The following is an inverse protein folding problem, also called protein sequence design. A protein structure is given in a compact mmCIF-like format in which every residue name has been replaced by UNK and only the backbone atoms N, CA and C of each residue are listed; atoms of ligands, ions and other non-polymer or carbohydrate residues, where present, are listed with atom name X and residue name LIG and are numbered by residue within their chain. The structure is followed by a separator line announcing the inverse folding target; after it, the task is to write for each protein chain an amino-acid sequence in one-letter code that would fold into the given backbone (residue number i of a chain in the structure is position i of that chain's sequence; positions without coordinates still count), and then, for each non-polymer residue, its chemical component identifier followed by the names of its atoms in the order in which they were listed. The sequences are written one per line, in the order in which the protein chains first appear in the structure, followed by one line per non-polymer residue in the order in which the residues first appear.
data_IF_188892031307
#
_entry.id   IF_188892031307
#
_cell.length_a   1.000
_cell.length_b   1.000
_cell.length_c   1.000
_cell.angle_alpha   90.00
_cell.angle_beta   90.00
_cell.angle_gamma   90.00
#
_symmetry.space_group_name_H-M   'P 1'
#
loop_
_entity.id
_entity.type
_entity.pdbx_description
1 polymer ?
#
# COMPACT_ATOMS: atom_id res chain seq x y z
N UNK A 1 -15.79 50.40 -16.19
CA UNK A 1 -15.10 49.57 -15.01
C UNK A 1 -14.87 48.09 -15.11
N UNK A 2 -13.74 47.56 -14.82
CA UNK A 2 -13.47 45.66 -15.43
C UNK A 2 -14.03 45.43 -14.25
N UNK A 3 -15.23 44.47 -14.93
CA UNK A 3 -15.63 42.97 -14.05
C UNK A 3 -14.64 41.85 -14.00
N UNK A 4 -13.38 41.88 -14.36
CA UNK A 4 -12.29 40.99 -14.55
C UNK A 4 -11.57 40.91 -13.48
N UNK A 5 -12.45 39.51 -12.79
CA UNK A 5 -11.56 38.80 -11.74
C UNK A 5 -12.79 37.72 -10.86
N UNK A 6 -12.38 36.37 -11.33
CA UNK A 6 -12.89 35.37 -10.73
C UNK A 6 -12.95 34.29 -11.77
N UNK A 7 -11.45 33.98 -12.35
CA UNK A 7 -11.52 32.93 -12.76
C UNK A 7 -9.64 32.24 -12.76
N UNK A 8 -9.45 32.49 -11.59
CA UNK A 8 -8.07 32.06 -11.54
C UNK A 8 -8.40 29.96 -10.97
N UNK A 9 -8.95 29.62 -12.06
CA UNK A 9 -8.81 27.91 -12.01
C UNK A 9 -7.17 27.60 -11.51
N UNK A 10 -7.10 27.03 -10.05
CA UNK A 10 -5.79 26.36 -9.92
C UNK A 10 -5.69 25.60 -10.74
N UNK A 11 -4.37 25.48 -11.75
CA UNK A 11 -4.32 24.48 -12.48
C UNK A 11 -3.52 23.11 -11.40
N UNK A 12 -4.46 22.84 -10.95
CA UNK A 12 -4.15 21.26 -10.11
C UNK A 12 -3.22 20.45 -10.97
N UNK A 13 -2.01 20.36 -11.19
CA UNK A 13 -1.10 19.72 -12.07
C UNK A 13 -1.48 18.13 -11.94
N UNK A 14 -2.35 18.17 -13.21
CA UNK A 14 -2.61 16.62 -13.46
C UNK A 14 -1.66 15.22 -12.63
N UNK A 15 -2.57 14.93 -11.65
CA UNK A 15 -2.18 13.77 -11.07
C UNK A 15 -2.17 12.45 -11.84
N UNK A 16 -1.99 12.65 -12.59
CA UNK A 16 -1.85 10.95 -13.33
C UNK A 16 -1.04 11.36 -14.37
N UNK A 17 -0.56 10.27 -15.05
CA UNK A 17 0.02 10.03 -16.64
C UNK A 17 -0.31 9.63 -17.54
N UNK A 18 0.03 9.04 -18.73
CA UNK A 18 -0.32 8.38 -19.67
C UNK A 18 -1.12 7.35 -19.52
N UNK A 19 -0.41 6.33 -18.69
CA UNK A 19 -0.84 5.13 -17.50
C UNK A 19 -1.50 5.01 -17.16
N UNK A 20 -3.02 4.65 -17.34
CA UNK A 20 -4.07 4.07 -16.48
C UNK A 20 -5.17 2.95 -16.83
N UNK A 21 -6.27 2.74 -16.67
CA UNK A 21 -6.94 1.35 -16.53
C UNK A 21 -8.10 2.31 -17.51
N UNK A 22 -8.57 1.29 -18.44
CA UNK A 22 -9.56 1.35 -19.77
C UNK A 22 -10.94 1.57 -19.27
N UNK A 23 -10.96 0.39 -17.47
CA UNK A 23 -12.55 0.47 -17.08
C UNK A 23 -12.08 0.62 -15.98
N UNK A 24 -13.85 1.00 -15.17
CA UNK A 24 -14.08 0.96 -14.35
C UNK A 24 -14.33 -0.18 -13.11
N UNK A 25 -14.27 -1.48 -13.46
CA UNK A 25 -14.30 -2.80 -13.05
C UNK A 25 -12.90 -3.42 -13.17
N UNK A 26 -12.29 -3.11 -11.86
CA UNK A 26 -10.98 -3.77 -11.27
C UNK A 26 -10.87 -5.20 -10.39
N UNK A 27 -10.16 -6.29 -10.48
CA UNK A 27 -9.45 -6.83 -9.77
C UNK A 27 -8.75 -6.48 -8.50
N UNK A 28 -8.37 -7.13 -7.66
CA UNK A 28 -7.77 -7.05 -6.60
C UNK A 28 -7.22 -8.76 -6.15
N UNK A 29 -5.80 -8.73 -5.76
CA UNK A 29 -5.79 -9.93 -5.10
C UNK A 29 -4.43 -9.86 -4.25
N UNK A 30 -4.95 -9.85 -3.10
CA UNK A 30 -3.43 -10.10 -2.09
C UNK A 30 -3.12 -11.85 -2.00
N UNK A 31 -1.67 -12.34 -1.99
CA UNK A 31 -1.16 -13.16 -2.16
C UNK A 31 -0.07 -13.60 -1.68
N UNK A 32 0.40 -14.96 -1.47
CA UNK A 32 1.74 -15.26 -0.49
C UNK A 32 2.65 -16.24 -1.19
N UNK A 33 2.64 -16.01 -2.68
CA UNK A 33 3.58 -16.63 -3.35
C UNK A 33 4.85 -16.82 -3.01
N UNK A 34 5.22 -16.55 -1.72
CA UNK A 34 6.43 -16.71 -0.96
C UNK A 34 6.64 -17.69 0.03
N UNK A 35 5.46 -18.04 0.51
CA UNK A 35 5.20 -18.77 2.35
C UNK A 35 5.99 -17.88 3.16
N UNK A 36 5.25 -16.84 3.01
CA UNK A 36 6.28 -15.89 4.26
C UNK A 36 5.44 -15.34 5.68
N UNK A 37 4.09 -16.11 4.71
CA UNK A 37 2.82 -16.18 6.37
C UNK A 37 2.82 -17.14 7.38
N UNK A 38 2.85 -17.36 8.43
CA UNK A 38 2.81 -18.21 9.26
C UNK A 38 1.68 -19.08 9.80
N UNK A 39 0.38 -18.35 9.46
CA UNK A 39 -0.90 -19.01 9.74
C UNK A 39 -1.12 -18.39 8.57
N UNK A 40 -2.27 -18.92 8.41
CA UNK A 40 -3.62 -18.51 8.09
C UNK A 40 -4.35 -17.46 8.66
N UNK A 41 -4.35 -17.27 9.67
CA UNK A 41 -5.14 -16.05 10.36
C UNK A 41 -4.35 -14.89 10.29
N UNK A 42 -2.57 -15.34 10.38
CA UNK A 42 -1.90 -13.91 10.08
C UNK A 42 -2.26 -13.49 8.40
N UNK A 43 -1.99 -14.17 7.66
CA UNK A 43 -2.63 -13.92 6.38
C UNK A 43 -4.04 -13.42 5.97
N UNK A 44 -4.81 -13.71 6.98
CA UNK A 44 -6.34 -13.01 6.52
C UNK A 44 -5.64 -11.49 7.63
N UNK A 45 -5.79 -11.37 8.23
CA UNK A 45 -5.78 -10.68 9.55
C UNK A 45 -4.77 -8.94 8.59
N UNK A 46 -3.65 -9.61 8.21
CA UNK A 46 -2.83 -8.44 6.46
C UNK A 46 -3.76 -8.32 5.70
N UNK A 47 -4.26 -9.52 5.38
CA UNK A 47 -5.24 -9.25 4.00
C UNK A 47 -6.50 -8.15 4.24
N UNK A 48 -7.24 -8.34 5.36
CA UNK A 48 -8.03 -7.16 6.03
C UNK A 48 -7.55 -5.76 5.96
N UNK A 49 -6.23 -5.90 6.32
CA UNK A 49 -5.86 -4.33 6.47
C UNK A 49 -5.18 -3.74 4.96
N UNK A 50 -5.40 -4.39 3.61
CA UNK A 50 -4.94 -4.51 2.37
C UNK A 50 -6.40 -4.22 1.89
N UNK A 51 -7.25 -4.84 2.41
CA UNK A 51 -9.05 -4.47 2.39
C UNK A 51 -9.46 -3.20 2.27
N UNK A 52 -9.00 -2.83 3.59
CA UNK A 52 -9.38 -1.80 4.71
C UNK A 52 -8.70 -0.15 3.12
N UNK A 53 -7.37 -0.09 3.02
CA UNK A 53 -6.86 0.27 2.37
C UNK A 53 -7.64 0.50 0.52
N UNK A 54 -7.91 -0.72 -0.19
CA UNK A 54 -8.74 -0.81 -1.34
C UNK A 54 -9.65 0.01 -0.99
N UNK A 55 -10.34 -0.42 0.14
CA UNK A 55 -11.95 0.17 0.19
C UNK A 55 -11.89 1.58 -0.14
N UNK A 56 -10.98 2.48 0.81
CA UNK A 56 -10.75 3.53 0.81
C UNK A 56 -10.87 3.94 -0.64
N UNK A 57 -9.87 3.68 -1.81
CA UNK A 57 -10.53 4.44 -2.93
C UNK A 57 -11.52 3.94 -3.77
N UNK A 58 -12.10 2.51 -3.32
CA UNK A 58 -13.27 2.08 -3.60
C UNK A 58 -14.92 2.98 -3.66
N UNK A 59 -14.29 3.79 -2.95
CA UNK A 59 -15.70 4.79 -1.93
C UNK A 59 -15.15 6.16 -2.47
N UNK A 60 -15.00 6.03 -3.38
CA UNK A 60 -14.50 8.34 -3.70
C UNK A 60 -15.56 7.90 -4.78
N UNK A 61 -16.61 9.22 -4.81
CA UNK A 61 -17.57 9.26 -5.69
C UNK A 61 -18.87 8.97 -5.01
N UNK A 62 -18.95 8.54 -3.99
CA UNK A 62 -20.34 7.66 -3.28
C UNK A 62 -21.53 8.67 -2.65
N UNK A 63 -20.97 10.33 -2.71
CA UNK A 63 -22.06 11.41 -2.04
C UNK A 63 -22.55 11.79 -2.91
N UNK A 64 -22.75 11.55 -4.46
CA UNK A 64 -23.82 11.78 -5.21
C UNK A 64 -24.68 11.06 -6.24
N UNK A 65 -23.92 9.60 -6.16
CA UNK A 65 -24.34 8.70 -6.56
C UNK A 65 -25.65 7.77 -6.02
N UNK A 66 -27.25 7.79 -6.32
CA UNK A 66 -28.66 7.26 -6.08
C UNK A 66 -28.21 6.11 -5.67
N UNK A 67 -26.96 5.39 -6.41
CA UNK A 67 -27.27 4.04 -6.39
C UNK A 67 -25.89 3.54 -4.86
N UNK A 68 -25.63 4.53 -3.76
CA UNK A 68 -24.47 4.06 -3.08
C UNK A 68 -23.09 3.17 -3.07
N UNK A 69 -22.43 3.67 -4.54
CA UNK A 69 -21.50 3.19 -5.43
C UNK A 69 -20.46 4.06 -5.56
N UNK A 70 -19.08 4.20 -5.25
CA UNK A 70 -17.90 4.92 -5.65
C UNK A 70 -17.66 4.69 -7.50
N UNK A 71 -16.87 5.52 -7.93
CA UNK A 71 -16.74 5.24 -9.37
C UNK A 71 -16.03 4.05 -9.51
N UNK A 72 -15.23 3.37 -8.88
CA UNK A 72 -14.48 2.53 -9.28
C UNK A 72 -14.90 1.04 -8.30
N UNK A 73 -15.25 -0.23 -9.03
CA UNK A 73 -15.55 -1.34 -8.93
C UNK A 73 -14.09 -1.97 -8.39
N UNK A 74 -14.01 -2.72 -7.38
CA UNK A 74 -12.40 -3.29 -6.55
C UNK A 74 -13.19 -4.96 -6.55
N UNK A 75 -12.79 -5.81 -7.05
CA UNK A 75 -13.38 -7.16 -6.66
C UNK A 75 -12.45 -7.56 -6.50
N UNK A 76 -12.16 -8.25 -5.11
CA UNK A 76 -11.40 -9.18 -4.02
C UNK A 76 -11.55 -10.61 -4.58
N UNK A 77 -10.42 -10.91 -5.69
CA UNK A 77 -9.33 -12.55 -6.28
C UNK A 77 -9.02 -13.21 -4.95
N UNK A 78 -8.51 -12.56 -4.21
CA UNK A 78 -7.43 -13.15 -2.83
C UNK A 78 -7.94 -14.31 -2.78
N UNK A 79 -6.80 -15.49 -2.79
CA UNK A 79 -6.94 -16.64 -2.03
C UNK A 79 -7.72 -16.50 -0.32
N UNK A 80 -8.22 -17.94 0.05
CA UNK A 80 -8.72 -17.45 1.53
C UNK A 80 -7.99 -18.10 2.11
N UNK A 81 -6.61 -19.05 1.68
CA UNK A 81 -5.69 -19.60 2.58
C UNK A 81 -3.97 -19.39 2.12
N UNK A 82 -3.00 -19.21 3.02
CA UNK A 82 -2.18 -19.17 2.61
C UNK A 82 -1.37 -20.16 1.53
N UNK A 83 -2.05 -21.49 2.17
CA UNK A 83 -1.36 -22.59 0.84
C UNK A 83 -2.20 -22.55 -0.13
N UNK A 84 -3.01 -21.81 -0.42
CA UNK A 84 -4.04 -21.70 -1.92
C UNK A 84 -2.85 -21.88 -3.26
N UNK A 85 -3.48 -22.84 -4.34
CA UNK A 85 -2.33 -22.77 -5.25
C UNK A 85 -2.66 -21.60 -6.40
N UNK A 86 -3.61 -20.35 -5.58
CA UNK A 86 -4.00 -19.49 -6.14
C UNK A 86 -3.00 -18.30 -5.82
N UNK A 87 -1.87 -18.43 -4.83
CA UNK A 87 -1.21 -17.82 -4.28
C UNK A 87 0.60 -18.07 -5.38
N UNK A 88 0.15 -18.61 -6.38
CA UNK A 88 1.37 -18.94 -7.01
C UNK A 88 1.62 -18.18 -8.57
N UNK A 89 0.32 -17.60 -8.98
CA UNK A 89 -0.12 -17.35 -9.94
C UNK A 89 -1.05 -15.67 -9.77
N UNK A 90 -0.45 -14.60 -10.74
CA UNK A 90 -1.44 -13.50 -10.82
C UNK A 90 -2.26 -13.82 -11.38
N UNK A 91 -3.89 -13.48 -10.79
CA UNK A 91 -5.12 -13.80 -11.15
C UNK A 91 -5.69 -12.23 -11.15
N UNK A 92 -5.24 -11.26 -11.22
CA UNK A 92 -6.08 -9.96 -10.91
C UNK A 92 -5.22 -8.84 -11.35
N UNK A 93 -6.23 -7.63 -11.63
CA UNK A 93 -5.65 -6.21 -12.20
C UNK A 93 -4.60 -5.64 -11.20
N UNK A 94 -4.59 -6.30 -10.42
CA UNK A 94 -4.12 -5.13 -9.13
C UNK A 94 -3.28 -6.23 -7.85
N UNK A 95 -1.89 -6.91 -8.00
CA UNK A 95 -1.38 -8.22 -7.96
C UNK A 95 -0.41 -7.13 -6.24
N UNK A 96 -0.71 -8.41 -5.32
CA UNK A 96 -0.45 -7.79 -4.39
C UNK A 96 0.06 -8.69 -3.40
N UNK A 97 1.31 -8.61 -2.89
CA UNK A 97 2.03 -9.43 -1.97
C UNK A 97 3.25 -8.90 -1.09
N UNK A 98 3.47 -9.72 -0.23
CA UNK A 98 4.98 -9.61 0.39
C UNK A 98 6.05 -10.14 -0.59
N UNK A 99 7.84 -9.81 -0.90
CA UNK A 99 8.76 -10.24 -0.77
C UNK A 99 9.89 -9.52 -0.22
N UNK A 100 10.84 -10.47 -0.17
CA UNK A 100 12.31 -9.60 0.35
C UNK A 100 13.17 -10.15 -1.04
N UNK A 101 14.15 -8.87 -0.86
CA UNK A 101 15.39 -8.71 -1.99
C UNK A 101 14.91 -8.89 -3.25
N UNK A 102 15.34 -9.33 -4.40
CA UNK A 102 15.38 -9.60 -5.48
C UNK A 102 13.74 -10.89 -5.54
N UNK A 103 12.57 -10.13 -6.15
CA UNK A 103 11.66 -10.97 -6.28
C UNK A 103 10.87 -10.91 -7.85
N UNK A 104 11.49 -11.16 -9.12
CA UNK A 104 10.76 -11.14 -9.99
C UNK A 104 10.40 -10.38 -10.77
N UNK A 105 10.93 -8.92 -10.21
CA UNK A 105 10.40 -7.84 -11.29
C UNK A 105 11.91 -6.64 -10.84
N UNK A 106 11.81 -5.80 -12.09
CA UNK A 106 12.84 -4.83 -12.49
C UNK A 106 13.59 -4.04 -10.67
N UNK A 107 12.62 -4.14 -9.69
CA UNK A 107 13.21 -3.10 -8.30
C UNK A 107 13.04 -4.38 -6.97
N UNK A 108 14.62 -4.63 -6.93
CA UNK A 108 14.77 -5.48 -5.91
C UNK A 108 14.63 -4.52 -4.85
N UNK A 109 14.48 -5.23 -3.39
CA UNK A 109 14.27 -4.61 -2.24
C UNK A 109 15.95 -4.79 -1.59
N UNK A 110 16.16 -3.97 -0.41
CA UNK A 110 17.08 -3.57 0.15
C UNK A 110 17.45 -4.05 1.27
N UNK A 111 16.08 -4.75 1.76
CA UNK A 111 16.22 -4.84 3.44
C UNK A 111 15.68 -3.50 4.11
N UNK A 112 16.27 -3.49 5.42
CA UNK A 112 15.59 -2.97 6.48
C UNK A 112 16.14 -1.43 6.83
N UNK A 113 15.00 -0.53 6.20
CA UNK A 113 15.34 0.76 6.55
C UNK A 113 14.75 1.81 5.34
N UNK A 114 15.13 1.28 4.20
CA UNK A 114 15.27 1.23 2.61
C UNK A 114 13.96 1.53 1.67
N UNK A 115 14.24 0.92 0.75
CA UNK A 115 12.70 0.79 -0.26
C UNK A 115 11.36 -0.28 0.95
N UNK A 116 10.91 0.49 1.45
CA UNK A 116 9.98 -0.39 2.32
C UNK A 116 8.49 -0.77 1.37
N UNK A 117 8.56 -0.32 0.21
CA UNK A 117 7.53 -0.83 -0.68
C UNK A 117 7.40 -0.38 -2.27
N UNK A 118 6.85 -0.63 -3.13
CA UNK A 118 6.68 -0.64 -4.52
C UNK A 118 5.70 -0.70 -5.07
N UNK A 119 5.31 0.05 -6.44
CA UNK A 119 4.28 -0.40 -7.20
C UNK A 119 4.36 0.05 -8.59
N UNK A 120 3.57 -0.31 -9.20
CA UNK A 120 3.58 0.08 -10.76
C UNK A 120 2.23 0.52 -11.45
N UNK A 121 2.40 1.26 -12.10
CA UNK A 121 1.22 2.36 -12.50
C UNK A 121 0.48 0.77 -13.93
N UNK A 122 -0.97 1.50 -14.11
CA UNK A 122 -1.50 0.65 -14.91
C UNK A 122 -0.75 0.58 -16.15
N UNK A 123 -0.86 -0.47 -17.16
CA UNK A 123 -1.68 -1.71 -16.44
C UNK A 123 -0.84 -2.32 -15.67
N UNK A 124 0.15 -2.18 -15.18
CA UNK A 124 1.08 -3.40 -14.63
C UNK A 124 0.24 -3.93 -13.20
N UNK A 125 0.16 -2.60 -12.66
CA UNK A 125 -1.13 -3.24 -11.64
C UNK A 125 -0.29 -4.02 -10.19
N UNK A 126 1.16 -3.72 -10.27
CA UNK A 126 1.63 -4.31 -9.21
C UNK A 126 1.80 -3.61 -7.72
N UNK A 127 1.66 -4.06 -6.68
CA UNK A 127 2.13 -3.49 -5.42
C UNK A 127 2.70 -4.66 -4.26
N UNK A 128 3.78 -4.30 -4.20
CA UNK A 128 4.62 -5.28 -3.22
C UNK A 128 5.41 -4.38 -1.92
N UNK A 129 5.12 -5.02 -1.28
CA UNK A 129 6.29 -4.61 0.23
C UNK A 129 6.98 -5.24 0.79
N UNK A 130 7.84 -4.93 1.05
CA UNK A 130 9.36 -5.82 1.53
C UNK A 130 9.05 -6.07 2.82
N UNK A 131 8.99 -7.68 2.90
CA UNK A 131 9.04 -8.06 4.16
C UNK A 131 10.10 -8.71 5.00
N UNK A 132 11.12 -7.52 4.82
CA UNK A 132 12.17 -7.22 5.23
C UNK A 132 11.87 -6.46 6.78
N UNK A 133 10.67 -5.30 6.36
CA UNK A 133 10.21 -4.55 7.29
C UNK A 133 9.37 -5.01 8.29
N UNK A 134 9.64 -3.95 9.28
CA UNK A 134 8.51 -4.15 10.23
C UNK A 134 6.92 -3.57 10.23
N UNK A 135 6.04 -4.25 10.06
CA UNK A 135 4.79 -3.74 9.78
C UNK A 135 3.51 -4.14 10.99
N UNK A 136 3.60 -2.83 10.87
CA UNK A 136 2.10 -2.83 12.40
C UNK A 136 0.96 -3.01 11.72
N UNK A 137 0.05 -3.49 11.85
CA UNK A 137 -1.56 -3.88 11.27
C UNK A 137 -2.26 -3.37 11.91
N UNK A 138 -1.94 -2.29 12.84
CA UNK A 138 -3.31 -1.54 13.31
C UNK A 138 -3.74 -2.01 14.43
N UNK A 139 -3.87 -2.84 15.16
CA UNK A 139 -4.43 -3.79 16.55
C UNK A 139 -3.84 -3.20 17.37
N UNK A 140 -4.92 -3.12 18.68
CA UNK A 140 -4.74 -3.25 20.27
C UNK A 140 -3.96 -3.82 20.44
N UNK A 141 -3.02 -3.71 21.46
CA UNK A 141 -2.12 -3.87 22.38
C UNK A 141 -2.48 -5.16 22.11
N UNK A 142 -1.78 -6.44 21.12
CA UNK A 142 -1.38 -7.27 21.65
C UNK A 142 -0.44 -8.05 21.69
N UNK A 143 0.36 -8.42 22.42
CA UNK A 143 1.83 -8.66 22.69
C UNK A 143 2.60 -9.64 21.90
N UNK A 144 2.17 -9.81 20.86
CA UNK A 144 2.42 -10.96 20.04
C UNK A 144 2.28 -11.04 18.64
N UNK A 145 1.87 -9.39 18.14
CA UNK A 145 1.32 -9.47 16.70
C UNK A 145 2.29 -9.08 15.94
N UNK A 146 3.60 -9.54 16.12
CA UNK A 146 4.84 -9.43 15.10
C UNK A 146 4.65 -10.88 13.75
N UNK A 147 5.17 -9.93 12.55
CA UNK A 147 5.37 -10.63 12.10
C UNK A 147 6.97 -10.76 11.95
N UNK A 148 7.57 -10.10 12.90
CA UNK A 148 9.29 -9.63 13.48
C UNK A 148 9.49 -10.91 14.42
N UNK A 149 8.64 -12.25 14.35
CA UNK A 149 9.51 -13.28 15.05
C UNK A 149 9.77 -14.18 13.39
N UNK A 150 9.79 -13.53 12.59
CA UNK A 150 10.34 -14.43 11.26
C UNK A 150 12.19 -14.10 11.18
N UNK A 151 12.74 -12.72 11.87
CA UNK A 151 13.86 -12.87 11.46
C UNK A 151 14.94 -13.43 12.88
N UNK A 152 14.35 -13.20 13.69
CA UNK A 152 14.93 -14.01 14.99
C UNK A 152 15.46 -15.78 14.58
N UNK A 153 14.08 -16.61 13.79
CA UNK A 153 14.87 -18.05 13.67
C UNK A 153 16.13 -17.58 12.29
N UNK A 154 16.31 -16.91 11.15
CA UNK A 154 16.98 -16.60 10.11
C UNK A 154 18.47 -16.35 10.74
N UNK A 155 18.60 -15.51 11.90
CA UNK A 155 19.79 -15.24 12.94
C UNK A 155 20.09 -16.46 13.79
N UNK A 156 19.56 -17.02 13.52
CA UNK A 156 19.95 -18.45 14.61
C UNK A 156 20.73 -19.29 13.62
N UNK A 157 20.32 -19.45 12.73
CA UNK A 157 20.87 -20.62 11.73
C UNK A 157 21.94 -20.09 11.07
N UNK A 158 22.48 -18.50 10.60
CA UNK A 158 23.47 -17.82 10.27
C UNK A 158 24.24 -17.56 11.68
N UNK A 159 24.11 -17.73 12.51
CA UNK A 159 24.99 -17.31 13.95
C UNK A 159 25.59 -18.21 14.34
N UNK A 160 25.14 -19.67 13.99
CA UNK A 160 25.72 -20.45 14.80
C UNK A 160 27.65 -20.82 13.81
N UNK A 161 27.38 -20.51 12.80
CA UNK A 161 28.77 -20.22 12.03
C UNK A 161 29.94 -19.37 12.01
N UNK A 162 29.60 -18.31 13.23
CA UNK A 162 30.06 -17.06 13.09
C UNK A 162 30.42 -17.16 14.57
N UNK A 163 30.64 -18.04 15.53
CA UNK A 163 30.86 -17.64 16.80
C UNK A 163 32.35 -17.74 16.56
N UNK A 164 33.53 -16.68 16.29
CA UNK A 164 34.21 -16.19 17.22
C UNK A 164 34.59 -14.87 16.35
N UNK A 165 34.61 -13.75 17.45
CA UNK A 165 35.67 -12.70 17.75
C UNK A 165 34.35 -11.24 17.14
N UNK A 166 33.94 -10.67 18.23
CA UNK A 166 34.22 -9.20 18.58
C UNK A 166 33.22 -8.57 19.27
N UNK A 167 33.42 -8.15 20.48
CA UNK A 167 32.31 -7.83 21.62
C UNK A 167 32.74 -6.42 21.75
N UNK A 168 32.23 -5.63 20.31
CA UNK A 168 32.25 -3.97 20.62
C UNK A 168 31.27 -3.62 19.78
N UNK A 169 30.33 -3.04 20.68
CA UNK A 169 29.33 -2.01 20.26
C UNK A 169 27.77 -2.42 18.85
N UNK A 170 27.23 -2.69 19.70
CA UNK A 170 25.63 -2.40 19.91
C UNK A 170 24.90 -1.35 19.43
N UNK A 171 25.20 -0.73 18.87
CA UNK A 171 24.27 0.57 18.09
C UNK A 171 22.63 0.21 17.90
N UNK A 172 21.91 -0.14 18.73
CA UNK A 172 21.04 -0.33 18.93
C UNK A 172 20.09 0.44 17.77
N UNK A 173 20.17 0.17 16.59
CA UNK A 173 19.07 0.73 14.73
C UNK A 173 17.66 0.94 15.44
N UNK A 174 17.27 2.29 16.01
CA UNK A 174 16.01 2.80 16.57
C UNK A 174 15.60 1.75 15.34
N UNK A 175 14.65 0.52 15.80
CA UNK A 175 13.63 0.00 14.95
C UNK A 175 12.48 0.71 14.44
N UNK A 176 12.30 1.23 13.57
CA UNK A 176 11.43 1.93 12.54
C UNK A 176 9.80 0.80 12.21
N UNK A 177 9.08 1.08 13.36
CA UNK A 177 7.66 0.06 12.37
C UNK A 177 7.01 1.31 11.72
N UNK A 178 5.92 0.57 10.60
CA UNK A 178 5.84 0.88 9.30
C UNK A 178 4.38 0.58 9.27
N UNK A 179 3.14 1.60 9.32
CA UNK A 179 1.89 1.03 9.46
C UNK A 179 1.32 0.98 7.66
N UNK A 180 0.96 -0.19 7.86
CA UNK A 180 0.79 -1.19 6.53
C UNK A 180 -0.52 -0.56 6.16
N UNK A 181 -1.34 -0.21 6.44
CA UNK A 181 -2.96 0.03 5.75
C UNK A 181 -2.36 1.57 5.28
N UNK A 182 -1.42 2.59 6.13
CA UNK A 182 -0.92 3.89 5.32
C UNK A 182 -0.48 3.53 4.02
N UNK A 183 0.52 2.56 4.04
CA UNK A 183 1.43 2.12 2.86
C UNK A 183 1.03 1.73 1.56
N UNK A 184 -0.10 0.73 2.31
CA UNK A 184 -1.20 0.16 1.11
C UNK A 184 -1.97 1.25 0.82
N UNK A 185 -2.18 1.87 1.33
CA UNK A 185 -3.11 3.12 0.46
C UNK A 185 -2.46 3.87 -0.41
N UNK A 186 -1.03 4.15 -0.37
CA UNK A 186 -0.18 4.78 -0.77
C UNK A 186 0.07 4.29 -2.55
N UNK A 187 0.39 2.89 -2.36
CA UNK A 187 1.23 2.06 -3.04
C UNK A 187 -0.45 1.78 -4.21
N UNK A 188 -1.22 1.48 -3.03
CA UNK A 188 -2.46 1.15 -4.62
C UNK A 188 -3.02 2.51 -5.17
N UNK A 189 -2.62 3.50 -4.86
CA UNK A 189 -2.97 4.57 -5.22
C UNK A 189 -2.19 5.05 -6.68
N UNK A 190 -1.00 4.67 -6.39
CA UNK A 190 0.13 4.28 -7.71
C UNK A 190 -0.41 3.16 -8.92
N UNK A 191 -0.85 2.22 -8.19
CA UNK A 191 -2.03 0.63 -8.76
C UNK A 191 -2.79 1.50 -9.51
N UNK A 192 -3.69 2.65 -9.15
CA UNK A 192 -5.01 2.54 -9.72
C UNK A 192 -4.58 4.17 -10.85
N UNK A 193 -3.06 4.13 -10.90
CA UNK A 193 -2.71 5.48 -11.81
C UNK A 193 -2.22 6.78 -11.36
N UNK A 194 -2.42 7.16 -9.89
CA UNK A 194 -2.10 8.40 -9.16
C UNK A 194 -0.65 8.83 -8.82
N UNK A 195 -0.22 10.20 -9.44
CA UNK A 195 1.28 10.25 -9.20
C UNK A 195 1.43 10.89 -7.27
N UNK A 196 2.78 10.93 -7.31
CA UNK A 196 2.37 12.33 -5.57
C UNK A 196 1.85 13.14 -5.73
N UNK A 197 1.44 13.45 -4.73
CA UNK A 197 1.09 14.75 -4.63
C UNK A 197 1.99 15.61 -3.62
N UNK A 198 1.69 17.17 -3.70
CA UNK A 198 3.07 17.91 -3.66
C UNK A 198 2.14 18.56 -1.98
N UNK A 199 0.47 18.22 -1.74
CA UNK A 199 -0.23 18.51 -0.34
C UNK A 199 0.56 17.81 0.89
N UNK A 200 1.00 18.33 1.57
CA UNK A 200 1.37 17.57 3.07
C UNK A 200 0.46 16.86 3.68
N UNK A 201 -0.57 16.25 3.63
CA UNK A 201 -1.54 15.99 4.21
C UNK A 201 -2.43 15.11 3.57
N UNK A 202 -1.79 14.90 2.30
CA UNK A 202 -1.99 13.57 0.86
C UNK A 202 -1.56 12.10 1.29
N UNK A 203 -2.76 11.32 1.20
CA UNK A 203 -1.37 10.16 1.34
C UNK A 203 -0.13 9.82 -0.04
N UNK A 204 -0.67 10.38 -0.64
CA UNK A 204 0.44 10.17 -2.08
C UNK A 204 1.41 11.35 -1.66
N UNK A 205 1.46 11.62 -0.45
CA UNK A 205 2.62 12.57 -0.94
C UNK A 205 4.28 11.32 -0.43
N UNK A 206 4.71 12.29 -1.25
CA UNK A 206 6.38 11.40 -1.47
C UNK A 206 7.08 11.04 -0.13
N UNK A 207 6.64 12.07 0.64
CA UNK A 207 7.36 12.02 2.02
C UNK A 207 7.02 11.00 3.26
N UNK A 208 6.17 10.31 2.89
CA UNK A 208 5.09 10.13 3.59
C UNK A 208 5.02 9.19 5.24
N UNK A 209 6.86 8.78 4.38
CA UNK A 209 7.26 8.00 5.78
C UNK A 209 7.99 8.79 6.78
N UNK A 210 7.98 10.16 6.40
CA UNK A 210 8.53 11.16 7.48
C UNK A 210 7.48 11.42 8.09
N UNK A 211 6.05 11.68 6.97
CA UNK A 211 5.05 12.34 8.04
C UNK A 211 4.54 11.16 9.11
N UNK A 212 4.79 9.56 8.90
CA UNK A 212 4.23 8.70 9.88
C UNK A 212 4.95 8.98 11.22
N UNK A 213 5.93 9.08 11.20
CA UNK A 213 7.04 9.41 12.46
C UNK A 213 6.38 10.82 13.20
N UNK A 214 5.92 11.79 12.54
CA UNK A 214 5.73 13.12 13.13
C UNK A 214 4.02 13.25 12.99
N UNK A 215 3.04 12.80 12.65
CA UNK A 215 1.66 13.35 12.25
C UNK A 215 0.42 12.15 12.48
N UNK A 216 0.63 10.81 13.09
CA UNK A 216 -0.84 10.17 13.40
C UNK A 216 -0.51 9.28 14.88
N UNK A 217 -0.73 9.76 16.07
CA UNK A 217 -1.20 8.71 16.53
C UNK A 217 -1.92 7.53 16.20
N UNK A 218 -1.91 6.40 16.40
CA UNK A 218 -2.14 4.76 16.23
C UNK A 218 -3.77 5.25 16.34
N UNK A 219 -4.51 6.58 16.86
CA UNK A 219 -6.02 6.00 17.07
C UNK A 219 -6.98 6.87 16.22
N UNK A 220 -6.22 7.73 15.31
CA UNK A 220 -7.36 8.47 14.39
C UNK A 220 -7.43 7.38 13.13
N UNK A 221 -8.36 7.09 12.55
CA UNK A 221 -8.91 6.16 11.15
C UNK A 221 -8.00 7.17 9.99
N UNK A 222 -7.50 6.48 9.04
CA UNK A 222 -6.73 7.14 7.89
C UNK A 222 -7.96 7.60 7.12
N UNK A 223 -7.78 8.61 6.35
CA UNK A 223 -8.71 9.40 5.70
C UNK A 223 -8.05 9.63 4.53
N UNK A 224 -8.62 9.68 3.12
CA UNK A 224 -8.20 10.37 2.39
C UNK A 224 -7.82 12.25 2.36
N UNK A 225 -7.47 12.46 2.13
CA UNK A 225 -7.61 14.23 1.57
C UNK A 225 -8.21 14.58 0.20
N UNK A 226 -9.12 15.81 0.60
CA UNK A 226 -9.87 15.93 -0.94
C UNK A 226 -8.79 16.18 -1.85
N UNK A 227 -7.63 16.24 -1.97
CA UNK A 227 -6.89 16.31 -2.94
C UNK A 227 -6.72 15.09 -3.10
N UNK A 228 -6.99 14.01 -2.77
CA UNK A 228 -6.47 12.46 -3.06
C UNK A 228 -7.86 12.30 -3.86
N UNK A 229 -9.19 12.68 -3.07
CA UNK A 229 -10.38 12.72 -3.77
C UNK A 229 -10.86 13.24 -4.85
N UNK A 230 -10.47 14.07 -5.34
CA UNK A 230 -10.48 14.74 -6.41
C UNK A 230 -9.51 14.95 -7.66
N UNK A 231 -8.51 13.73 -7.48
CA UNK A 231 -7.25 13.01 -8.18
C UNK A 231 -7.72 11.82 -8.61
N UNK A 232 -8.42 11.13 -7.94
CA UNK A 232 -8.92 9.89 -8.46
C UNK A 232 -10.75 10.04 -9.12
N UNK A 233 -11.08 11.29 -8.53
CA UNK A 233 -12.68 11.59 -9.62
C UNK A 233 -11.99 12.31 -10.44
N UNK A 234 -10.82 13.02 -10.87
CA UNK A 234 -10.65 13.30 -12.28
C UNK A 234 -10.04 12.50 -13.30
N UNK A 235 -9.65 11.22 -12.32
CA UNK A 235 -8.84 9.73 -13.07
C UNK A 235 -10.25 8.97 -14.00
N UNK A 236 -11.08 8.84 -12.72
CA UNK A 236 -12.39 8.14 -13.27
C UNK A 236 -13.38 8.53 -13.24
N UNK A 237 -13.88 9.80 -13.27
CA UNK A 237 -15.04 10.09 -13.12
C UNK A 237 -15.73 10.50 -14.41
N UNK A 238 -14.99 10.86 -15.27
CA UNK A 238 -15.66 10.82 -16.84
C UNK A 238 -15.98 9.95 -17.35
N UNK A 239 -15.53 8.64 -16.78
CA UNK A 239 -15.20 7.60 -17.43
C UNK A 239 -16.44 6.43 -16.85
N UNK A 240 -16.57 6.69 -15.74
CA UNK A 240 -17.32 5.69 -14.77
C UNK A 240 -18.76 6.33 -14.64
N UNK A 241 -18.72 8.05 -14.88
CA UNK A 241 -20.26 8.54 -14.62
C UNK A 241 -21.33 8.31 -15.87
N UNK A 242 -20.71 7.68 -16.72
CA UNK A 242 -21.19 7.41 -18.21
C UNK A 242 -22.25 6.33 -17.73
N UNK A 243 -22.74 5.85 -17.32
CA UNK A 243 -23.64 4.72 -17.34
C UNK A 243 -25.00 4.60 -16.58
#
# INVERSE_FOLDING_TARGET
MNSKNLNKQHKVNKRFGRQRWNTCRLSWSFRDPYGLFPSDELFAQTKRVIADAVHLWSQVGNNDNKNGRGFIKLTDLSPVTRISLMNVRRVADIDIFFAGFAHGDAESFDGRGGLVAHSAYPPLGIVHFDASEYWDLGGEKQEDSTINNWNRRRKWKINRERRSIDSTKSKEEQQTVLDLRYVAVHEIGHALGLRHSTFRNSVMNRYYKMAYNSIQPSNKPLKLSKDDEAAIEELFGEMCNRN
#
